data_IF_182150149281
#
_entry.id   IF_182150149281
#
_cell.length_a   1.000
_cell.length_b   1.000
_cell.length_c   1.000
_cell.angle_alpha   90.00
_cell.angle_beta   90.00
_cell.angle_gamma   90.00
#
_symmetry.space_group_name_H-M   'P 1'
#
loop_
_entity.id
_entity.type
_entity.pdbx_description
1 polymer ?
#
# COMPACT_ATOMS: atom_id res chain seq x y z
N UNK A 1 -26.35 -32.73 28.68
CA UNK A 1 -26.42 -31.40 29.90
C UNK A 1 -25.86 -30.44 28.94
N UNK A 2 -27.05 -30.06 28.31
CA UNK A 2 -26.60 -28.58 28.03
C UNK A 2 -26.79 -27.04 29.09
N UNK A 3 -25.95 -26.07 29.26
CA UNK A 3 -26.23 -24.88 29.71
C UNK A 3 -26.27 -23.87 28.85
N UNK A 4 -27.45 -23.17 29.24
CA UNK A 4 -27.87 -21.88 28.11
C UNK A 4 -27.31 -21.03 28.52
N UNK A 5 -27.24 -19.46 27.28
CA UNK A 5 -26.65 -18.35 26.95
C UNK A 5 -27.70 -17.20 27.42
N UNK A 6 -27.15 -16.00 27.93
CA UNK A 6 -27.95 -15.24 28.70
C UNK A 6 -28.03 -14.05 27.48
N UNK A 7 -29.22 -13.67 27.48
CA UNK A 7 -29.73 -12.86 26.96
C UNK A 7 -29.41 -11.28 26.87
N UNK A 8 -29.17 -10.32 25.91
CA UNK A 8 -28.86 -8.68 25.39
C UNK A 8 -30.05 -8.09 26.01
N UNK A 9 -29.17 -6.49 26.81
CA UNK A 9 -30.00 -5.81 27.39
C UNK A 9 -30.56 -4.97 26.06
N UNK A 10 -31.62 -3.80 26.04
CA UNK A 10 -31.94 -2.77 24.90
C UNK A 10 -31.36 -1.17 24.78
N UNK A 11 -31.20 -0.69 23.82
CA UNK A 11 -30.95 0.53 24.08
C UNK A 11 -32.29 1.61 24.34
N UNK A 12 -31.81 2.62 25.28
CA UNK A 12 -32.97 3.49 25.69
C UNK A 12 -32.27 4.68 25.12
N UNK A 13 -33.49 5.53 24.53
CA UNK A 13 -33.36 6.76 23.65
C UNK A 13 -33.34 7.77 25.21
N UNK A 14 -32.33 9.03 24.77
CA UNK A 14 -32.31 9.97 25.85
C UNK A 14 -33.38 10.85 25.34
N UNK A 15 -34.92 11.07 25.81
CA UNK A 15 -35.61 12.44 25.32
C UNK A 15 -35.28 13.60 26.75
N UNK A 16 -35.20 14.77 27.10
CA UNK A 16 -34.84 15.83 28.24
C UNK A 16 -35.78 17.02 27.82
N UNK A 17 -37.32 16.98 28.41
CA UNK A 17 -38.03 17.62 28.86
C UNK A 17 -37.53 18.65 29.97
N UNK A 18 -38.03 20.03 29.80
CA UNK A 18 -38.13 21.02 30.75
C UNK A 18 -38.02 22.13 30.53
N UNK A 19 -39.74 22.15 30.85
CA UNK A 19 -40.62 23.36 31.40
C UNK A 19 -40.69 24.76 30.87
N UNK A 20 -41.71 25.60 30.70
CA UNK A 20 -42.99 26.54 29.90
C UNK A 20 -42.45 27.63 31.35
N UNK A 21 -42.62 29.02 30.85
CA UNK A 21 -43.57 29.74 31.30
C UNK A 21 -43.03 31.16 31.28
N UNK A 22 -43.87 32.20 31.10
CA UNK A 22 -45.16 33.08 31.03
C UNK A 22 -44.66 34.06 30.56
N UNK A 23 -45.50 34.72 29.14
CA UNK A 23 -46.86 35.25 28.86
C UNK A 23 -46.72 36.74 29.02
N UNK A 24 -47.26 37.11 27.77
CA UNK A 24 -48.03 38.76 27.65
C UNK A 24 -47.70 39.00 26.49
N UNK A 25 -48.76 38.86 25.36
CA UNK A 25 -50.27 39.67 25.10
C UNK A 25 -50.18 41.37 25.00
N UNK A 26 -50.60 41.45 24.02
CA UNK A 26 -50.57 42.63 23.55
C UNK A 26 -51.17 43.21 22.10
N UNK A 27 -52.14 42.60 21.38
CA UNK A 27 -52.74 43.36 20.16
C UNK A 27 -54.50 43.26 20.45
N UNK A 28 -55.29 43.89 19.61
CA UNK A 28 -54.50 44.47 18.18
C UNK A 28 -55.70 46.04 17.90
N UNK A 29 -55.61 45.73 16.19
CA UNK A 29 -56.36 47.20 16.24
C UNK A 29 -56.06 47.02 14.23
N UNK A 30 -57.24 46.53 14.01
CA UNK A 30 -57.61 46.86 12.47
C UNK A 30 -58.77 47.53 11.92
N UNK A 31 -58.70 48.25 11.33
CA UNK A 31 -59.79 48.70 10.35
C UNK A 31 -59.43 49.31 8.95
N UNK A 32 -60.68 48.87 7.88
CA UNK A 32 -59.70 49.06 6.34
C UNK A 32 -60.68 50.30 5.89
N UNK A 33 -60.62 50.75 4.30
CA UNK A 33 -61.74 50.99 3.33
C UNK A 33 -61.15 51.83 2.48
N UNK A 34 -61.79 51.49 1.66
CA UNK A 34 -61.21 52.07 -0.10
C UNK A 34 -61.63 53.41 -0.09
N UNK A 35 -61.15 54.45 -0.84
CA UNK A 35 -62.36 54.83 -1.52
C UNK A 35 -61.20 56.85 -2.27
N UNK A 36 -61.56 56.66 -3.50
CA UNK A 36 -61.83 58.47 -3.93
C UNK A 36 -60.56 58.86 -4.10
N UNK A 37 -60.52 58.80 -5.98
CA UNK A 37 -59.80 59.80 -6.90
C UNK A 37 -60.20 61.24 -6.15
N UNK A 38 -59.27 62.15 -7.00
CA UNK A 38 -59.27 63.55 -7.24
C UNK A 38 -58.16 64.52 -6.95
N UNK A 39 -57.22 64.93 -8.06
CA UNK A 39 -56.74 66.28 -8.23
C UNK A 39 -56.35 67.59 -7.21
N UNK A 40 -55.11 67.73 -6.64
CA UNK A 40 -54.72 69.20 -6.74
C UNK A 40 -53.23 69.14 -6.26
N UNK A 41 -52.64 70.25 -6.61
CA UNK A 41 -51.31 70.85 -7.28
C UNK A 41 -50.01 71.32 -6.25
N UNK A 42 -49.03 70.95 -6.90
CA UNK A 42 -47.43 71.55 -6.24
C UNK A 42 -47.28 72.15 -4.71
N UNK A 43 -45.90 71.06 -4.69
CA UNK A 43 -44.96 72.23 -3.77
C UNK A 43 -43.48 71.58 -4.15
N UNK A 44 -42.37 72.24 -4.72
CA UNK A 44 -41.26 71.48 -4.98
C UNK A 44 -40.51 70.82 -3.61
N UNK A 45 -40.51 70.06 -3.50
CA UNK A 45 -39.88 69.40 -2.31
C UNK A 45 -37.89 69.24 -2.89
N UNK A 46 -37.70 69.81 -1.69
CA UNK A 46 -35.85 69.87 -1.90
C UNK A 46 -35.18 68.66 -2.26
N UNK A 47 -34.71 68.70 -3.33
CA UNK A 47 -33.83 67.16 -3.80
C UNK A 47 -32.09 66.75 -2.97
N UNK A 48 -32.49 65.58 -2.62
CA UNK A 48 -31.94 65.15 -1.78
C UNK A 48 -30.49 64.75 -2.05
N UNK A 49 -29.51 65.40 -1.44
CA UNK A 49 -28.17 65.41 -1.75
C UNK A 49 -27.48 63.90 -1.45
N UNK A 50 -27.04 63.49 -2.69
CA UNK A 50 -26.56 61.97 -2.99
C UNK A 50 -25.61 61.99 -1.47
N UNK A 51 -25.84 60.53 -0.97
CA UNK A 51 -25.42 60.21 -0.16
C UNK A 51 -23.48 59.91 -0.51
N UNK A 52 -22.79 60.23 0.12
CA UNK A 52 -21.15 60.23 -0.06
C UNK A 52 -20.96 58.78 -0.32
N UNK A 53 -20.26 58.47 -1.00
CA UNK A 53 -20.04 56.61 -2.22
C UNK A 53 -18.85 56.32 -0.96
N UNK A 54 -19.51 54.98 -0.10
CA UNK A 54 -18.75 54.15 0.37
C UNK A 54 -16.78 54.09 -0.38
N UNK A 55 -15.88 54.30 0.33
CA UNK A 55 -14.34 54.69 -0.24
C UNK A 55 -14.61 52.76 -0.42
N UNK A 56 -13.71 51.97 -1.02
CA UNK A 56 -13.30 50.95 -1.30
C UNK A 56 -12.43 49.81 -0.20
N UNK A 57 -12.80 49.10 0.41
CA UNK A 57 -12.17 48.36 1.73
C UNK A 57 -10.77 47.73 0.71
N UNK A 58 -9.52 47.73 0.99
CA UNK A 58 -8.67 47.87 0.50
C UNK A 58 -8.77 45.82 0.70
N UNK A 59 -8.99 45.55 -0.69
CA UNK A 59 -8.70 43.38 -0.48
C UNK A 59 -7.46 43.11 -0.38
N UNK A 60 -7.56 42.02 0.82
CA UNK A 60 -6.74 41.57 1.87
C UNK A 60 -5.51 40.92 0.55
N UNK A 61 -4.41 41.37 0.33
CA UNK A 61 -3.10 41.05 -0.26
C UNK A 61 -3.22 38.99 -0.03
N UNK A 62 -3.32 38.59 -1.04
CA UNK A 62 -2.91 36.84 -0.83
C UNK A 62 -1.71 36.37 -0.30
N UNK A 63 -1.67 36.19 0.85
CA UNK A 63 -0.32 35.45 1.34
C UNK A 63 0.33 34.46 0.54
N UNK A 64 1.29 34.77 0.63
CA UNK A 64 2.66 34.11 -0.72
C UNK A 64 2.29 32.75 0.07
N UNK A 65 1.87 31.40 -1.04
CA UNK A 65 2.00 30.29 -0.81
C UNK A 65 2.99 29.68 -0.22
N UNK A 66 3.75 28.64 0.66
CA UNK A 66 5.22 28.05 0.35
C UNK A 66 5.40 27.89 -0.29
N UNK A 67 6.61 28.23 -0.27
CA UNK A 67 7.37 27.82 -1.32
C UNK A 67 7.79 25.87 -0.83
N UNK A 68 7.53 24.86 -1.93
CA UNK A 68 7.41 23.56 -1.94
C UNK A 68 8.68 23.15 -1.34
N UNK A 69 8.93 22.74 -0.31
CA UNK A 69 10.36 21.93 0.09
C UNK A 69 11.21 21.17 -0.93
N UNK A 70 12.20 20.99 -1.08
CA UNK A 70 13.21 20.44 -2.56
C UNK A 70 12.62 18.49 -1.86
N UNK A 71 11.85 18.35 -2.97
CA UNK A 71 11.75 16.45 -2.44
C UNK A 71 13.27 16.23 -2.91
N UNK A 72 13.80 15.09 -1.84
CA UNK A 72 14.73 14.45 -1.69
C UNK A 72 15.33 13.90 -3.22
N UNK A 73 16.34 13.89 -4.05
CA UNK A 73 16.18 13.51 -4.98
C UNK A 73 16.22 11.31 -4.83
N UNK A 74 16.27 10.51 -5.38
CA UNK A 74 16.27 9.36 -5.35
C UNK A 74 17.72 8.38 -5.40
N UNK A 75 18.18 8.14 -4.67
CA UNK A 75 19.61 7.30 -5.03
C UNK A 75 19.86 6.89 -6.29
N UNK A 76 21.19 6.96 -7.02
CA UNK A 76 21.27 6.18 -8.20
C UNK A 76 21.44 4.62 -8.28
N UNK A 77 21.65 4.38 -6.76
CA UNK A 77 21.65 2.65 -6.51
C UNK A 77 21.56 2.89 -5.05
N UNK A 78 20.79 1.69 -4.92
CA UNK A 78 20.64 1.29 -3.48
C UNK A 78 20.70 -0.40 -2.81
N UNK A 79 21.36 -0.59 -2.49
CA UNK A 79 21.52 -1.97 -1.59
C UNK A 79 21.09 -2.47 -0.42
N UNK A 80 19.88 -3.42 -0.44
CA UNK A 80 19.66 -3.67 0.94
C UNK A 80 20.37 -5.12 1.62
N UNK A 81 21.21 -6.02 0.95
CA UNK A 81 21.56 -7.11 0.95
C UNK A 81 22.43 -6.74 2.80
N UNK A 82 22.43 -7.94 3.31
CA UNK A 82 23.20 -8.31 4.39
C UNK A 82 23.82 -9.17 4.62
N UNK A 83 24.61 -9.52 4.79
CA UNK A 83 25.89 -10.48 4.77
C UNK A 83 25.14 -11.48 6.03
N UNK A 84 25.19 -10.80 6.75
CA UNK A 84 25.01 -12.09 8.52
C UNK A 84 23.24 -12.02 8.53
N UNK A 85 22.64 -11.67 7.53
CA UNK A 85 21.50 -12.02 7.71
C UNK A 85 20.56 -13.05 6.76
N UNK A 86 21.61 -13.31 5.50
CA UNK A 86 21.41 -13.87 4.57
C UNK A 86 21.52 -15.67 5.20
N UNK A 87 21.10 -16.22 4.52
CA UNK A 87 21.30 -18.04 4.61
C UNK A 87 20.67 -18.66 3.35
N UNK A 88 21.37 -19.97 2.64
CA UNK A 88 21.10 -20.78 2.03
C UNK A 88 19.82 -21.58 2.48
N UNK A 89 18.79 -21.80 1.47
CA UNK A 89 17.58 -22.77 1.86
C UNK A 89 18.11 -24.25 2.39
N UNK A 90 19.29 -24.66 1.76
CA UNK A 90 19.58 -26.17 1.90
C UNK A 90 19.85 -26.44 3.52
N UNK A 91 19.75 -27.67 4.05
CA UNK A 91 19.58 -28.65 3.29
C UNK A 91 17.93 -28.77 2.79
N UNK A 92 17.00 -28.19 3.25
CA UNK A 92 15.92 -28.02 3.03
C UNK A 92 15.00 -27.72 1.34
N UNK A 93 15.40 -28.31 0.51
CA UNK A 93 15.30 -28.03 -0.77
C UNK A 93 13.44 -27.33 -1.35
N UNK A 94 12.52 -27.54 -0.26
CA UNK A 94 11.05 -26.71 -0.25
C UNK A 94 11.18 -25.79 0.39
N UNK A 95 12.50 -25.17 0.78
CA UNK A 95 12.14 -24.05 1.57
C UNK A 95 12.44 -22.39 0.93
N UNK A 96 12.35 -22.07 -0.57
CA UNK A 96 12.83 -21.09 -1.07
C UNK A 96 11.89 -19.94 -0.52
N UNK A 97 11.09 -20.20 -0.08
CA UNK A 97 9.88 -19.35 0.10
C UNK A 97 9.73 -18.76 1.75
N UNK A 98 9.97 -19.47 2.38
CA UNK A 98 10.35 -19.63 4.17
C UNK A 98 11.65 -18.80 4.46
N UNK A 99 13.19 -19.11 3.68
CA UNK A 99 14.11 -18.55 3.35
C UNK A 99 14.39 -17.08 3.05
N UNK A 100 13.58 -17.07 1.67
CA UNK A 100 13.53 -15.73 1.03
C UNK A 100 12.93 -14.67 2.21
N UNK A 101 12.13 -15.04 2.77
CA UNK A 101 11.12 -14.37 3.79
C UNK A 101 12.04 -14.15 5.11
N UNK A 102 12.89 -15.63 5.27
CA UNK A 102 13.49 -14.98 6.62
C UNK A 102 14.82 -13.93 6.39
N UNK A 103 15.24 -14.20 5.44
CA UNK A 103 16.71 -13.34 5.15
C UNK A 103 15.75 -12.12 4.80
N UNK A 104 14.76 -11.71 4.20
CA UNK A 104 13.96 -10.36 3.99
C UNK A 104 14.46 -9.43 5.48
N UNK A 105 13.15 -10.85 6.33
CA UNK A 105 13.28 -9.65 7.54
C UNK A 105 14.48 -9.93 8.36
N UNK A 106 15.27 -10.60 8.12
CA UNK A 106 16.80 -10.60 8.60
C UNK A 106 17.29 -8.73 8.21
N UNK A 107 17.41 -8.74 6.62
CA UNK A 107 17.67 -7.48 6.35
C UNK A 107 17.19 -5.81 6.76
N UNK A 108 16.23 -6.35 7.06
CA UNK A 108 14.80 -5.49 7.02
C UNK A 108 15.30 -5.29 8.54
N UNK A 109 15.70 -6.15 9.44
CA UNK A 109 15.84 -5.81 11.01
C UNK A 109 17.60 -5.41 11.33
N UNK A 110 18.12 -5.78 10.42
CA UNK A 110 19.87 -5.29 10.24
C UNK A 110 19.71 -3.53 9.72
N UNK A 111 19.03 -3.36 8.75
CA UNK A 111 18.44 -1.94 8.21
C UNK A 111 17.83 -1.23 9.26
N UNK A 112 17.36 -1.75 10.00
CA UNK A 112 15.94 -0.95 10.68
C UNK A 112 15.33 -0.43 10.02
N UNK A 113 14.61 -1.09 8.95
CA UNK A 113 13.96 -0.52 8.33
C UNK A 113 12.06 -1.17 8.17
N UNK A 114 12.01 -1.82 9.14
CA UNK A 114 11.16 -2.01 9.49
C UNK A 114 9.53 -1.59 10.12
N UNK A 115 9.71 -0.33 10.60
CA UNK A 115 9.13 1.09 10.85
C UNK A 115 8.28 0.42 12.15
N UNK A 116 6.77 1.05 12.33
CA UNK A 116 6.00 0.42 13.40
C UNK A 116 5.39 -0.70 13.48
N UNK A 117 5.56 -1.43 14.69
CA UNK A 117 5.06 -2.84 14.48
C UNK A 117 5.78 -3.90 14.41
N UNK A 118 7.29 -3.79 13.94
CA UNK A 118 8.18 -4.41 13.64
C UNK A 118 8.42 -5.32 14.74
N UNK A 119 8.11 -6.52 14.62
CA UNK A 119 8.89 -7.77 15.78
C UNK A 119 9.65 -8.65 15.41
N UNK A 120 9.92 -9.04 14.55
CA UNK A 120 11.11 -9.72 14.00
C UNK A 120 12.11 -9.58 14.13
N UNK A 121 13.01 -10.54 15.21
CA UNK A 121 14.44 -10.91 15.57
C UNK A 121 15.54 -11.73 14.77
N UNK A 122 16.29 -11.37 14.13
CA UNK A 122 16.55 -11.82 13.13
C UNK A 122 17.52 -12.96 13.29
N UNK A 123 17.46 -13.93 12.71
CA UNK A 123 18.06 -15.03 13.20
C UNK A 123 17.88 -16.22 11.51
N UNK A 124 19.42 -17.26 11.32
CA UNK A 124 19.40 -18.04 10.26
C UNK A 124 19.56 -19.27 10.95
N UNK A 125 18.50 -20.06 12.04
CA UNK A 125 18.23 -20.99 12.46
C UNK A 125 17.68 -21.76 11.84
N UNK A 126 17.97 -23.02 11.91
CA UNK A 126 16.97 -24.00 10.65
C UNK A 126 16.30 -24.39 11.38
N UNK A 127 16.20 -24.83 12.60
CA UNK A 127 14.84 -24.87 13.21
C UNK A 127 13.29 -23.91 13.10
N UNK A 128 13.89 -22.76 13.27
CA UNK A 128 12.66 -21.26 12.84
C UNK A 128 13.15 -21.79 11.35
N UNK A 129 13.32 -22.04 11.12
CA UNK A 129 13.25 -22.19 9.81
C UNK A 129 12.14 -22.81 9.09
N UNK A 130 12.57 -24.32 9.53
CA UNK A 130 11.22 -25.06 9.37
C UNK A 130 9.98 -24.75 9.93
N UNK A 131 9.69 -23.97 11.30
CA UNK A 131 9.40 -23.88 11.48
C UNK A 131 7.94 -22.53 10.64
N UNK A 132 8.69 -21.58 10.43
CA UNK A 132 8.31 -20.57 9.39
C UNK A 132 8.01 -21.56 7.90
N UNK A 133 8.57 -22.23 7.62
CA UNK A 133 7.83 -23.21 6.43
C UNK A 133 6.47 -24.40 6.66
N UNK A 134 6.47 -24.28 7.92
CA UNK A 134 5.79 -25.60 8.25
C UNK A 134 4.25 -24.29 8.83
N UNK A 135 4.87 -23.35 9.00
CA UNK A 135 3.88 -22.27 9.10
C UNK A 135 2.82 -21.55 7.80
N UNK A 136 4.07 -21.36 7.10
CA UNK A 136 3.62 -21.11 5.54
C UNK A 136 2.57 -21.86 4.58
N UNK A 137 3.27 -23.33 4.50
CA UNK A 137 2.32 -24.44 4.31
C UNK A 137 1.08 -24.67 4.59
N UNK A 138 0.65 -24.39 5.88
CA UNK A 138 -0.74 -24.27 6.79
C UNK A 138 -1.39 -23.09 6.08
N UNK A 139 -0.76 -21.89 5.69
CA UNK A 139 -1.59 -21.06 5.09
C UNK A 139 -1.40 -20.66 3.56
N UNK A 140 -0.88 -21.68 2.99
CA UNK A 140 -0.77 -21.60 1.65
C UNK A 140 -2.22 -21.65 0.98
N UNK A 141 -2.51 -20.92 -0.30
CA UNK A 141 -3.45 -21.75 -1.06
C UNK A 141 -3.56 -21.78 -2.17
N UNK A 142 -2.00 -22.18 -2.75
CA UNK A 142 -1.92 -23.34 -3.20
C UNK A 142 -1.37 -24.93 -2.61
N UNK A 143 -2.41 -25.96 -3.30
CA UNK A 143 -2.09 -27.66 -2.68
C UNK A 143 -0.30 -27.66 -3.41
N UNK A 144 0.12 -28.49 -2.19
CA UNK A 144 1.21 -29.15 -2.27
C UNK A 144 2.44 -29.00 -2.93
N UNK A 145 2.85 -27.65 -3.94
CA UNK A 145 2.95 -27.31 -4.36
C UNK A 145 5.28 -27.25 -4.64
N UNK A 146 5.73 -27.55 -5.31
CA UNK A 146 7.25 -27.62 -4.98
C UNK A 146 7.46 -25.72 -5.73
N UNK A 147 6.63 -24.60 -6.32
CA UNK A 147 6.29 -23.79 -6.10
C UNK A 147 6.46 -22.62 -5.31
N UNK A 148 5.85 -21.40 -5.56
CA UNK A 148 6.27 -20.18 -4.59
C UNK A 148 4.99 -19.79 -4.12
N UNK A 149 4.01 -20.02 -3.44
CA UNK A 149 2.53 -19.75 -3.20
C UNK A 149 2.62 -18.08 -3.17
N UNK A 150 2.37 -17.25 -3.99
CA UNK A 150 2.32 -15.90 -3.50
C UNK A 150 1.61 -15.41 -2.11
N UNK A 151 0.46 -15.91 -2.37
CA UNK A 151 -0.57 -15.48 -0.66
C UNK A 151 0.24 -16.08 0.64
N UNK A 152 0.76 -17.06 0.81
CA UNK A 152 1.89 -17.89 1.77
C UNK A 152 2.99 -17.03 1.78
N UNK A 153 3.41 -16.81 1.00
CA UNK A 153 4.64 -15.94 1.11
C UNK A 153 4.39 -14.35 1.51
N UNK A 154 3.62 -13.92 1.10
CA UNK A 154 3.02 -12.50 1.16
C UNK A 154 2.63 -12.66 2.82
N UNK A 155 1.73 -13.76 3.06
CA UNK A 155 0.95 -13.93 4.48
C UNK A 155 2.48 -14.19 5.66
N UNK A 156 3.40 -15.13 5.41
CA UNK A 156 4.41 -15.03 5.94
C UNK A 156 5.44 -13.82 5.93
N UNK A 157 5.85 -13.01 5.33
CA UNK A 157 6.35 -12.19 5.78
C UNK A 157 5.41 -11.14 6.77
N UNK A 158 4.44 -11.03 6.30
CA UNK A 158 3.32 -9.61 7.28
C UNK A 158 3.51 -10.74 8.62
N UNK A 159 3.03 -12.01 9.19
CA UNK A 159 2.71 -12.43 10.36
C UNK A 159 4.15 -12.48 10.84
N UNK A 160 5.26 -13.33 10.28
CA UNK A 160 6.66 -12.96 10.95
C UNK A 160 6.88 -11.67 11.33
N UNK A 161 7.36 -10.60 10.49
CA UNK A 161 7.61 -9.18 10.58
C UNK A 161 6.66 -8.55 11.73
N UNK A 162 5.11 -8.80 11.74
CA UNK A 162 4.62 -7.82 12.20
C UNK A 162 2.95 -8.25 12.79
N UNK A 163 3.07 -9.33 13.30
CA UNK A 163 2.31 -9.95 13.94
C UNK A 163 0.96 -10.55 13.16
N UNK A 164 0.04 -11.38 13.61
CA UNK A 164 -1.24 -11.95 13.06
C UNK A 164 -2.18 -10.52 12.63
N UNK A 165 -2.44 -9.33 13.04
CA UNK A 165 -3.04 -7.80 12.70
C UNK A 165 -2.22 -7.41 11.33
N UNK A 166 -1.56 -7.64 10.96
CA UNK A 166 -1.02 -7.15 9.74
C UNK A 166 -1.17 -8.55 8.61
N UNK A 167 -1.87 -9.48 8.69
CA UNK A 167 -2.76 -10.11 7.69
C UNK A 167 -3.77 -9.40 6.72
N UNK A 168 -4.32 -9.00 8.06
CA UNK A 168 -5.22 -8.09 7.64
C UNK A 168 -5.39 -7.36 6.23
N UNK A 169 -6.51 -7.28 5.42
CA UNK A 169 -6.02 -6.42 4.71
C UNK A 169 -6.29 -4.77 4.41
N UNK A 170 -5.66 -3.71 3.98
CA UNK A 170 -4.94 -2.64 4.34
C UNK A 170 -4.41 -2.53 5.49
N UNK A 171 -3.79 -3.17 6.37
CA UNK A 171 -2.97 -3.70 7.40
C UNK A 171 -1.47 -3.70 6.91
N UNK A 172 -1.69 -4.75 6.15
CA UNK A 172 -0.43 -5.57 5.64
C UNK A 172 0.86 -4.96 5.36
N UNK A 173 1.72 -5.08 5.63
CA UNK A 173 3.21 -4.24 4.85
C UNK A 173 4.00 -5.02 3.52
N UNK A 174 3.76 -5.86 3.21
CA UNK A 174 3.82 -6.38 2.06
C UNK A 174 2.47 -7.17 1.50
N UNK A 175 2.27 -6.84 -0.07
CA UNK A 175 1.23 -7.22 -0.54
C UNK A 175 2.06 -8.34 -2.11
N UNK A 176 1.11 -9.49 -2.56
CA UNK A 176 1.61 -10.07 -3.27
C UNK A 176 0.74 -9.33 -4.85
N UNK A 177 1.82 -8.87 -5.70
CA UNK A 177 0.87 -8.43 -6.87
C UNK A 177 1.81 -8.37 -8.45
N UNK A 178 0.95 -8.77 -9.64
CA UNK A 178 0.99 -9.34 -10.74
C UNK A 178 0.93 -8.08 -11.14
N UNK A 179 1.97 -8.01 -12.61
CA UNK A 179 1.95 -7.46 -13.45
C UNK A 179 2.48 -8.06 -15.05
N UNK A 180 1.20 -6.80 -16.01
CA UNK A 180 1.19 -7.54 -17.35
C UNK A 180 2.82 -7.72 -17.96
N UNK A 181 3.48 -6.12 -17.66
CA UNK A 181 4.59 -6.21 -18.21
C UNK A 181 6.13 -6.85 -17.38
N UNK A 182 7.09 -7.38 -18.26
CA UNK A 182 8.41 -7.01 -17.00
C UNK A 182 8.83 -5.81 -16.72
N UNK A 183 8.88 -4.80 -17.68
CA UNK A 183 9.17 -3.07 -17.29
C UNK A 183 8.36 -3.02 -16.31
N UNK A 184 6.51 -2.77 -15.88
CA UNK A 184 6.31 -2.65 -15.02
C UNK A 184 6.62 -3.56 -13.69
N UNK A 185 7.21 -4.36 -13.51
CA UNK A 185 6.95 -5.68 -12.62
C UNK A 185 8.33 -4.49 -11.69
N UNK A 186 9.39 -4.69 -12.75
CA UNK A 186 10.60 -4.01 -12.17
C UNK A 186 10.71 -2.57 -11.96
N UNK A 187 10.06 -1.77 -12.16
CA UNK A 187 9.57 -0.37 -12.23
C UNK A 187 9.38 -0.24 -10.69
N UNK A 188 7.80 -1.41 -10.46
CA UNK A 188 7.37 -1.00 -9.66
C UNK A 188 8.13 -1.38 -8.16
N UNK A 189 9.26 -2.57 -8.67
CA UNK A 189 9.66 -3.30 -7.42
C UNK A 189 11.53 -2.01 -6.91
N UNK A 190 11.75 -1.33 -8.15
CA UNK A 190 12.85 -0.06 -7.80
C UNK A 190 11.91 1.01 -7.12
N UNK A 191 10.94 1.34 -7.58
CA UNK A 191 9.99 2.38 -6.49
C UNK A 191 10.06 2.20 -4.53
N UNK A 192 9.46 0.28 -4.84
CA UNK A 192 8.96 -0.16 -3.64
C UNK A 192 10.06 -0.26 -2.80
N UNK A 193 11.36 -0.50 -2.81
CA UNK A 193 13.11 -0.37 -2.59
C UNK A 193 13.17 1.22 -1.70
N UNK A 194 13.15 1.82 -2.82
CA UNK A 194 13.43 3.28 -2.62
C UNK A 194 12.45 3.72 -1.26
N UNK A 195 11.21 3.68 -1.38
CA UNK A 195 10.18 3.94 -0.41
C UNK A 195 10.32 3.55 1.04
N UNK A 196 10.16 2.48 0.66
CA UNK A 196 9.87 1.86 1.94
C UNK A 196 11.53 0.92 2.29
N UNK A 197 12.39 0.97 1.52
CA UNK A 197 13.74 0.69 2.16
C UNK A 197 13.79 -1.20 2.57
N UNK A 198 12.93 -1.78 1.93
CA UNK A 198 12.37 -3.02 1.97
C UNK A 198 12.98 -4.06 0.78
N UNK A 199 13.57 -5.27 1.11
CA UNK A 199 13.78 -6.08 -0.33
C UNK A 199 12.49 -6.75 -1.29
N UNK A 200 12.29 -6.66 -1.99
CA UNK A 200 10.93 -7.35 -3.00
C UNK A 200 11.06 -8.75 -3.05
N UNK A 201 10.26 -9.80 -2.83
CA UNK A 201 10.30 -10.80 -3.34
C UNK A 201 9.67 -11.19 -4.81
N UNK A 202 10.63 -11.96 -5.46
CA UNK A 202 10.36 -12.18 -7.21
C UNK A 202 9.69 -14.25 -7.08
N UNK A 203 9.03 -14.28 -7.97
CA UNK A 203 8.77 -15.34 -8.01
C UNK A 203 8.99 -15.95 -9.73
N UNK A 204 10.39 -16.36 -9.07
CA UNK A 204 10.89 -16.38 -10.05
C UNK A 204 11.00 -18.15 -11.17
N UNK A 205 11.52 -18.82 -11.82
CA UNK A 205 11.65 -20.19 -12.32
C UNK A 205 9.81 -20.27 -12.63
N UNK A 206 9.27 -19.36 -13.03
CA UNK A 206 7.69 -19.20 -13.95
C UNK A 206 6.94 -19.31 -13.01
N UNK A 207 7.37 -19.31 -11.45
CA UNK A 207 6.73 -19.20 -10.12
C UNK A 207 6.98 -20.86 -9.14
N UNK A 208 8.16 -21.40 -9.98
CA UNK A 208 8.48 -22.55 -9.33
C UNK A 208 9.93 -22.54 -7.95
N UNK A 209 10.20 -21.32 -7.78
CA UNK A 209 11.03 -20.47 -6.91
C UNK A 209 10.95 -19.21 -6.66
N UNK A 210 11.20 -18.81 -5.62
CA UNK A 210 11.26 -17.67 -4.54
C UNK A 210 12.70 -17.31 -4.45
N UNK A 211 12.87 -15.74 -5.07
CA UNK A 211 14.22 -14.57 -5.43
C UNK A 211 13.55 -13.64 -4.89
N UNK A 212 14.96 -13.57 -4.05
CA UNK A 212 14.68 -11.26 -3.75
C UNK A 212 15.71 -10.62 -4.64
N UNK A 213 14.89 -9.00 -5.20
CA UNK A 213 15.46 -8.43 -5.54
C UNK A 213 15.88 -7.17 -4.29
N UNK A 214 16.39 -6.89 -3.77
CA UNK A 214 17.73 -6.52 -2.53
C UNK A 214 17.89 -5.39 -2.98
N UNK A 215 17.81 -4.77 -4.36
CA UNK A 215 18.58 -3.46 -4.64
C UNK A 215 18.43 -3.41 -5.78
N UNK A 216 18.83 -1.73 -6.27
CA UNK A 216 18.91 -1.57 -8.05
C UNK A 216 20.21 -0.64 -8.39
N UNK A 217 20.54 -0.42 -9.42
CA UNK A 217 21.71 0.66 -9.61
C UNK A 217 21.17 1.00 -10.93
N UNK A 218 22.19 1.80 -11.50
CA UNK A 218 22.20 2.86 -12.64
C UNK A 218 20.74 3.86 -12.73
N UNK A 219 19.86 4.19 -11.78
CA UNK A 219 19.05 4.77 -11.81
C UNK A 219 18.82 6.16 -12.70
N UNK A 220 18.21 6.29 -13.60
CA UNK A 220 18.42 7.69 -14.23
C UNK A 220 16.72 8.41 -14.54
N UNK A 221 16.65 9.11 -14.18
CA UNK A 221 15.33 9.68 -14.13
C UNK A 221 14.57 9.59 -13.17
N UNK A 222 13.48 10.33 -12.61
CA UNK A 222 12.69 10.15 -11.60
C UNK A 222 11.54 8.55 -11.68
N UNK A 223 11.69 8.12 -10.61
CA UNK A 223 11.06 6.96 -10.68
C UNK A 223 9.69 7.29 -10.12
N UNK A 224 9.56 8.13 -9.58
CA UNK A 224 8.46 9.28 -9.26
C UNK A 224 7.36 10.00 -9.87
N UNK A 225 8.17 10.70 -10.85
CA UNK A 225 7.31 11.18 -11.69
C UNK A 225 5.99 10.47 -12.23
N UNK A 226 4.73 11.42 -12.37
CA UNK A 226 3.37 10.96 -12.60
C UNK A 226 2.60 11.95 -13.55
N UNK A 227 1.93 11.30 -14.27
CA UNK A 227 1.14 12.47 -15.11
C UNK A 227 -0.10 13.24 -14.74
N UNK A 228 -0.75 13.79 -15.07
CA UNK A 228 -1.85 14.48 -14.92
C UNK A 228 -3.06 13.71 -14.50
N UNK A 229 -3.33 12.64 -14.59
CA UNK A 229 -3.75 11.85 -14.81
C UNK A 229 -3.70 10.55 -12.87
N UNK A 230 -2.35 11.29 -12.35
CA UNK A 230 -1.95 10.85 -11.27
C UNK A 230 -1.34 9.13 -11.80
N UNK A 231 -1.40 8.40 -12.84
CA UNK A 231 -0.78 7.45 -13.22
C UNK A 231 0.90 7.43 -13.15
N UNK A 232 1.71 6.77 -12.94
CA UNK A 232 3.34 6.84 -13.01
C UNK A 232 3.27 7.02 -14.63
N UNK A 233 4.64 8.36 -14.73
CA UNK A 233 4.85 8.23 -16.13
C UNK A 233 6.04 7.15 -16.84
N UNK A 234 6.37 6.22 -15.75
CA UNK A 234 6.95 5.23 -15.91
C UNK A 234 8.28 5.84 -16.97
N UNK A 235 9.07 6.95 -17.08
CA UNK A 235 10.37 6.82 -17.52
C UNK A 235 11.34 6.78 -17.27
N UNK A 236 11.97 6.41 -16.34
CA UNK A 236 13.00 6.14 -15.54
C UNK A 236 13.48 5.02 -15.80
N UNK A 237 15.03 4.83 -16.17
CA UNK A 237 15.83 3.54 -16.62
C UNK A 237 16.70 2.93 -15.01
N UNK A 238 17.29 1.84 -15.27
CA UNK A 238 18.33 1.19 -14.09
C UNK A 238 18.64 0.44 -15.09
N UNK A 239 20.00 -0.05 -14.80
CA UNK A 239 20.82 -0.77 -15.30
C UNK A 239 21.17 -1.86 -14.82
N UNK A 240 20.47 -1.97 -13.90
CA UNK A 240 20.01 -3.76 -13.42
C UNK A 240 19.56 -3.35 -11.52
N UNK A 241 19.81 -5.27 -11.40
CA UNK A 241 19.11 -5.28 -9.89
C UNK A 241 20.67 -5.73 -9.35
N UNK A 242 20.57 -5.33 -7.75
CA UNK A 242 20.94 -6.30 -7.17
C UNK A 242 19.52 -7.95 -6.80
N UNK A 243 20.09 -9.66 -7.35
CA UNK A 243 19.15 -9.95 -7.20
C UNK A 243 20.27 -11.21 -5.90
N UNK A 244 19.23 -11.96 -4.84
CA UNK A 244 19.38 -13.09 -4.22
C UNK A 244 18.82 -13.95 -4.27
N UNK A 245 19.38 -15.15 -4.18
CA UNK A 245 18.67 -16.21 -4.48
C UNK A 245 19.34 -17.00 -2.97
N UNK A 246 18.09 -18.02 -2.51
CA UNK A 246 18.32 -18.86 -1.37
C UNK A 246 19.16 -20.14 -1.85
N UNK A 247 18.91 -20.97 -3.17
CA UNK A 247 19.28 -22.12 -3.46
C UNK A 247 21.06 -22.00 -3.54
N UNK A 248 21.49 -22.35 -2.93
CA UNK A 248 23.26 -22.35 -2.72
C UNK A 248 23.60 -23.15 -4.26
N UNK A 249 23.05 -23.70 -4.91
CA UNK A 249 23.90 -24.63 -5.96
C UNK A 249 23.24 -23.16 -7.33
N UNK A 250 22.60 -22.37 -7.37
CA UNK A 250 22.61 -21.79 -8.23
C UNK A 250 23.73 -20.26 -8.11
N UNK A 251 23.90 -20.28 -7.05
CA UNK A 251 25.20 -19.19 -6.78
C UNK A 251 24.66 -17.54 -6.63
N UNK A 252 23.50 -17.15 -6.81
CA UNK A 252 22.75 -15.87 -6.93
C UNK A 252 23.33 -15.16 -5.58
N UNK A 253 23.91 -15.18 -4.62
CA UNK A 253 24.16 -14.57 -3.77
C UNK A 253 24.44 -13.08 -3.68
N UNK A 254 23.52 -11.75 -3.84
CA UNK A 254 23.34 -10.18 -3.85
C UNK A 254 24.48 -10.17 -5.47
N UNK A 255 24.04 -10.81 -5.79
CA UNK A 255 24.36 -10.71 -7.60
C UNK A 255 23.86 -9.26 -8.01
N UNK A 256 24.74 -9.00 -9.22
CA UNK A 256 24.45 -7.87 -9.65
C UNK A 256 24.35 -8.01 -11.12
N UNK A 257 22.47 -7.70 -11.28
CA UNK A 257 22.30 -8.39 -13.10
C UNK A 257 21.61 -7.45 -13.75
N UNK A 258 22.10 -7.22 -14.96
CA UNK A 258 21.65 -6.11 -15.48
C UNK A 258 20.11 -6.34 -16.02
N UNK A 259 19.37 -5.26 -16.46
CA UNK A 259 17.62 -5.11 -16.62
C UNK A 259 17.97 -6.20 -17.96
N UNK A 260 19.02 -6.12 -18.97
CA UNK A 260 18.64 -7.09 -20.00
C UNK A 260 18.75 -8.55 -19.98
N UNK A 261 19.75 -8.63 -19.13
CA UNK A 261 20.18 -10.27 -18.45
C UNK A 261 18.68 -10.83 -17.55
N UNK A 262 18.06 -9.90 -17.01
CA UNK A 262 17.06 -10.37 -16.07
C UNK A 262 16.06 -10.83 -16.75
N UNK A 263 15.73 -9.70 -17.95
CA UNK A 263 14.95 -9.89 -19.18
C UNK A 263 14.63 -11.37 -19.90
N UNK A 264 16.24 -11.48 -20.40
CA UNK A 264 16.46 -12.02 -21.66
C UNK A 264 17.49 -13.16 -21.50
N UNK A 265 18.18 -13.31 -20.60
CA UNK A 265 18.65 -14.35 -20.44
C UNK A 265 18.88 -15.62 -20.67
N UNK A 266 19.34 -16.71 -21.53
CA UNK A 266 18.95 -18.47 -21.68
C UNK A 266 18.54 -19.21 -20.18
N UNK A 267 19.75 -18.29 -19.28
CA UNK A 267 19.61 -18.98 -17.79
C UNK A 267 18.22 -18.96 -17.12
N UNK A 268 17.31 -19.83 -17.54
CA UNK A 268 15.89 -19.65 -16.99
C UNK A 268 15.52 -19.59 -15.36
N UNK A 269 16.89 -19.87 -14.48
CA UNK A 269 16.77 -19.79 -13.31
C UNK A 269 17.31 -18.62 -12.68
N UNK A 270 17.91 -18.08 -13.82
CA UNK A 270 18.25 -16.12 -13.51
C UNK A 270 16.90 -15.08 -14.02
N UNK A 271 16.23 -16.19 -15.17
CA UNK A 271 15.41 -14.73 -16.02
C UNK A 271 14.24 -14.71 -15.21
N UNK A 272 13.87 -13.72 -15.17
CA UNK A 272 11.94 -13.10 -14.41
C UNK A 272 11.20 -13.13 -15.73
N UNK A 273 10.51 -14.07 -15.49
CA UNK A 273 9.72 -15.07 -16.68
C UNK A 273 8.17 -14.43 -16.21
N UNK A 274 7.19 -14.62 -16.90
CA UNK A 274 5.60 -14.84 -15.99
C UNK A 274 5.67 -15.91 -15.87
N UNK A 275 4.76 -15.92 -14.65
CA UNK A 275 4.50 -17.24 -13.67
C UNK A 275 3.75 -17.98 -14.18
N UNK A 276 3.73 -19.50 -14.20
CA UNK A 276 2.69 -20.67 -15.65
C UNK A 276 2.42 -21.51 -14.20
N UNK A 277 2.40 -21.59 -12.88
CA UNK A 277 1.65 -22.60 -12.15
C UNK A 277 0.43 -22.10 -12.22
N UNK A 278 -0.76 -23.03 -12.22
CA UNK A 278 -1.81 -22.60 -12.07
C UNK A 278 -2.19 -21.84 -10.54
N UNK A 279 -3.43 -20.36 -10.95
CA UNK A 279 -3.84 -19.98 -9.82
C UNK A 279 -4.32 -20.78 -8.47
N UNK A 280 -4.89 -20.38 -7.38
CA UNK A 280 -5.36 -20.80 -6.84
C UNK A 280 -6.46 -21.04 -6.74
N UNK A 281 -7.45 -22.21 -6.41
CA UNK A 281 -8.97 -22.40 -6.50
C UNK A 281 -9.47 -21.71 -5.08
N UNK A 282 -8.36 -21.72 -4.25
CA UNK A 282 -8.98 -21.29 -2.70
C UNK A 282 -8.77 -19.83 -2.09
N UNK A 283 -10.21 -19.65 -1.41
CA UNK A 283 -9.88 -18.25 -1.22
C UNK A 283 -8.44 -17.85 0.06
N UNK A 284 -7.70 -16.73 -0.04
CA UNK A 284 -7.04 -16.68 1.09
C UNK A 284 -7.64 -15.66 2.32
N UNK A 285 -8.02 -16.56 3.18
CA UNK A 285 -8.58 -16.35 4.03
C UNK A 285 -8.53 -15.05 5.08
N UNK A 286 -7.42 -14.30 4.61
CA UNK A 286 -7.08 -13.32 5.00
C UNK A 286 -7.47 -11.92 3.69
N UNK A 287 -8.00 -12.25 2.99
CA UNK A 287 -8.57 -11.22 1.59
C UNK A 287 -10.00 -11.26 1.69
N UNK A 288 -10.49 -10.22 1.88
CA UNK A 288 -11.97 -9.61 1.78
C UNK A 288 -12.54 -10.32 0.26
N UNK A 289 -13.59 -10.82 0.58
CA UNK A 289 -13.89 -11.20 -1.15
C UNK A 289 -13.63 -11.89 -1.49
N UNK A 290 -14.67 -13.07 -1.85
CA UNK A 290 -14.01 -14.06 -2.53
C UNK A 290 -13.46 -14.01 -3.47
N UNK A 291 -12.06 -13.79 -3.69
CA UNK A 291 -11.29 -13.49 -5.08
C UNK A 291 -10.66 -14.89 -5.05
N UNK A 292 -11.66 -15.89 -5.70
CA UNK A 292 -11.05 -17.14 -5.65
C UNK A 292 -9.68 -16.84 -6.94
N UNK A 293 -8.45 -16.49 -6.55
CA UNK A 293 -7.33 -16.69 -7.55
C UNK A 293 -7.07 -16.66 -8.84
N UNK A 294 -7.90 -16.92 -9.76
CA UNK A 294 -8.37 -17.58 -10.77
C UNK A 294 -8.00 -16.19 -11.67
N UNK A 295 -7.26 -16.07 -12.30
CA UNK A 295 -6.50 -15.30 -13.13
C UNK A 295 -5.59 -14.20 -12.40
N UNK A 296 -5.60 -14.60 -11.71
CA UNK A 296 -4.79 -13.42 -10.50
C UNK A 296 -3.16 -13.50 -11.10
N UNK A 297 -2.30 -14.65 -11.34
CA UNK A 297 -0.77 -14.37 -11.54
C UNK A 297 -0.57 -15.59 -12.44
N UNK A 298 -1.47 -16.17 -13.39
CA UNK A 298 -0.98 -16.49 -14.67
C UNK A 298 -0.44 -15.84 -15.36
N UNK A 299 0.60 -15.97 -16.44
CA UNK A 299 0.69 -15.02 -17.05
C UNK A 299 1.45 -13.61 -16.74
N UNK A 300 1.87 -13.72 -15.96
CA UNK A 300 1.98 -11.93 -15.12
C UNK A 300 3.69 -12.63 -14.72
N UNK A 301 3.92 -11.49 -14.33
CA UNK A 301 5.14 -11.27 -13.32
C UNK A 301 4.83 -10.56 -12.50
N UNK A 302 5.04 -11.95 -11.10
CA UNK A 302 4.55 -11.87 -9.77
C UNK A 302 5.87 -11.17 -8.85
N UNK A 303 5.75 -10.66 -8.27
CA UNK A 303 6.32 -9.76 -6.71
C UNK A 303 5.61 -10.42 -5.24
N UNK A 304 6.11 -10.16 -4.62
CA UNK A 304 5.92 -9.90 -2.66
C UNK A 304 6.43 -8.36 -2.63
N UNK A 305 5.80 -7.66 -3.25
CA UNK A 305 6.30 -6.16 -2.77
C UNK A 305 5.79 -5.11 -1.81
N UNK A 306 6.56 -4.43 -1.07
CA UNK A 306 6.51 -3.97 0.40
C UNK A 306 5.33 -2.76 -0.15
N UNK A 307 4.52 -2.23 0.81
CA UNK A 307 3.34 -1.09 0.74
C UNK A 307 4.04 -0.33 1.81
N UNK A 308 4.36 -0.28 2.71
CA UNK A 308 4.47 0.72 3.86
C UNK A 308 5.74 0.48 4.48
#
# INVERSE_FOLDING_TARGET
>A
MTMPRPPCPPRRLLSLAFLAGLAFVALPGAFPVAAAEALVEATPTPTPTPPPTPTPTPTPTPTPSPTPTPTPKPPASLNLYWGDGFRFQDPYYSACTATSAMDTLNFISYRKTGGTGFVWRASRSGTKLQSMLSWARAHDTLEGGSGSDPHGWRNTLNYYGWGSSALLEGKRVYEDASYKTYAGAVKAAVRAVIKTRKPVGVLAWAGRHAQMITGYYGLVGDPFARNLDGTYKNTFTIEGVYLSDPLQSDGFVNAKISYYRFQYTTNYRLRFRPYTQTDSLLDDPYTSGTRRSKDEWYGKYVLVIPRK
#
